data_IF_295460204784
#
_entry.id   IF_295460204784
#
_cell.length_a   1.000
_cell.length_b   1.000
_cell.length_c   1.000
_cell.angle_alpha   90.00
_cell.angle_beta   90.00
_cell.angle_gamma   90.00
#
_symmetry.space_group_name_H-M   'P 1'
#
loop_
_entity.id
_entity.type
_entity.pdbx_description
1 polymer ?
#
# COMPACT_ATOMS: atom_id res chain seq x y z
N UNK A 1 -28.84 -0.34 -6.86
CA UNK A 1 -27.59 -1.34 -6.35
C UNK A 1 -26.44 -0.61 -6.79
N UNK A 2 -26.02 0.67 -5.60
CA UNK A 2 -24.91 1.39 -6.38
C UNK A 2 -23.65 0.76 -6.17
N UNK A 3 -23.08 0.16 -6.90
CA UNK A 3 -21.59 0.15 -7.11
C UNK A 3 -20.70 0.87 -7.04
N UNK A 4 -19.91 1.23 -5.73
CA UNK A 4 -18.94 2.38 -5.55
C UNK A 4 -17.79 1.72 -6.40
N UNK A 5 -17.08 2.69 -7.31
CA UNK A 5 -16.07 2.41 -8.00
C UNK A 5 -15.03 2.22 -7.29
N UNK A 6 -14.34 0.89 -7.46
CA UNK A 6 -13.06 0.45 -7.15
C UNK A 6 -11.91 1.00 -7.57
N UNK A 7 -11.84 1.95 -8.94
CA UNK A 7 -10.80 2.22 -9.65
C UNK A 7 -10.48 3.13 -9.03
N UNK A 8 -10.53 4.06 -8.58
CA UNK A 8 -9.74 5.27 -7.45
C UNK A 8 -8.69 4.92 -6.76
N UNK A 9 -8.66 3.74 -6.32
CA UNK A 9 -7.95 2.96 -5.43
C UNK A 9 -7.03 2.82 -5.93
N UNK A 10 -6.52 1.96 -7.15
CA UNK A 10 -5.78 1.03 -8.08
C UNK A 10 -5.15 2.07 -8.53
N UNK A 11 -5.38 3.10 -9.10
CA UNK A 11 -4.45 3.66 -10.22
C UNK A 11 -4.18 5.11 -9.44
N UNK A 12 -4.69 5.65 -8.43
CA UNK A 12 -3.38 6.98 -8.31
C UNK A 12 -2.50 6.62 -7.22
N UNK A 13 -1.77 7.00 -7.82
CA UNK A 13 -0.20 7.75 -7.12
C UNK A 13 -0.91 8.62 -5.98
N UNK A 14 -0.46 8.68 -4.83
CA UNK A 14 -1.05 9.95 -3.74
C UNK A 14 -1.06 10.98 -4.37
N UNK A 15 -1.85 12.04 -4.71
CA UNK A 15 -1.74 13.30 -5.49
C UNK A 15 -0.40 14.08 -4.90
N UNK A 16 0.28 14.36 -5.88
CA UNK A 16 1.43 15.29 -5.33
C UNK A 16 0.67 16.80 -4.78
N UNK A 17 1.08 16.95 -3.27
CA UNK A 17 0.79 18.77 -2.84
C UNK A 17 1.83 19.63 -3.65
N UNK A 18 0.94 20.75 -4.62
CA UNK A 18 1.71 21.34 -5.44
C UNK A 18 1.87 22.38 -3.75
N UNK A 19 3.41 22.83 -4.25
CA UNK A 19 3.57 23.95 -3.46
C UNK A 19 3.13 25.22 -3.68
N UNK A 20 2.45 25.93 -2.72
CA UNK A 20 1.95 27.20 -2.64
C UNK A 20 2.73 28.27 -2.97
N UNK A 21 2.87 28.55 -4.16
CA UNK A 21 3.30 29.86 -4.45
C UNK A 21 3.22 30.00 -5.95
N UNK A 22 1.44 30.83 -6.33
CA UNK A 22 1.40 31.47 -7.43
C UNK A 22 -0.37 32.46 -7.25
N UNK A 23 -0.07 33.31 -6.61
CA UNK A 23 -1.67 34.10 -6.75
C UNK A 23 -1.13 34.72 -8.46
N UNK A 24 -2.58 34.95 -8.80
CA UNK A 24 -3.03 36.65 -9.24
C UNK A 24 -4.22 36.13 -10.41
N UNK A 25 -4.99 37.01 -10.21
CA UNK A 25 -6.12 37.26 -11.40
C UNK A 25 -7.57 36.26 -11.14
N UNK A 26 -8.51 37.20 -11.00
CA UNK A 26 -9.96 36.38 -11.02
C UNK A 26 -10.42 37.30 -11.98
N UNK A 27 -11.80 37.25 -12.64
CA UNK A 27 -12.38 35.76 -13.88
C UNK A 27 -13.21 36.61 -14.68
N UNK A 28 -12.82 36.19 -16.01
CA UNK A 28 -13.70 36.45 -17.03
C UNK A 28 -15.10 35.82 -17.32
N UNK A 29 -16.26 36.44 -16.97
CA UNK A 29 -17.25 36.09 -17.46
C UNK A 29 -17.17 35.28 -18.83
N UNK A 30 -17.41 33.69 -19.13
CA UNK A 30 -18.26 32.75 -20.46
C UNK A 30 -19.45 32.67 -20.44
N UNK A 31 -19.97 33.25 -21.61
CA UNK A 31 -21.25 32.90 -22.03
C UNK A 31 -21.98 31.84 -21.59
N UNK A 32 -23.44 31.49 -21.23
CA UNK A 32 -23.71 30.07 -21.23
C UNK A 32 -24.53 30.11 -22.32
N UNK A 33 -23.84 28.98 -23.37
CA UNK A 33 -24.89 28.42 -24.51
C UNK A 33 -25.06 27.33 -24.47
N UNK A 34 -25.78 26.58 -24.27
CA UNK A 34 -26.43 25.51 -23.98
C UNK A 34 -26.59 24.91 -25.48
N UNK A 35 -25.35 24.60 -25.81
CA UNK A 35 -25.40 23.63 -27.12
C UNK A 35 -25.70 21.70 -26.74
N UNK A 36 -26.57 21.24 -27.27
CA UNK A 36 -26.70 20.06 -26.82
C UNK A 36 -25.78 19.12 -27.24
N UNK A 37 -24.84 18.32 -26.16
CA UNK A 37 -23.66 17.30 -26.24
C UNK A 37 -24.04 16.85 -27.37
N UNK A 38 -22.82 16.63 -28.50
CA UNK A 38 -22.95 15.35 -29.50
C UNK A 38 -22.34 14.32 -28.62
N UNK A 39 -22.67 13.24 -29.03
CA UNK A 39 -22.29 11.74 -28.12
C UNK A 39 -21.19 11.97 -28.38
N UNK A 40 -20.21 11.90 -27.18
CA UNK A 40 -18.82 11.14 -26.77
C UNK A 40 -18.91 9.89 -26.88
N UNK A 41 -18.14 9.83 -27.79
CA UNK A 41 -17.74 8.04 -28.41
C UNK A 41 -17.11 7.90 -26.73
N UNK A 42 -17.53 6.63 -25.91
CA UNK A 42 -17.42 6.31 -24.79
C UNK A 42 -15.81 5.61 -25.57
N UNK A 43 -14.89 5.87 -25.27
CA UNK A 43 -14.25 4.60 -25.43
C UNK A 43 -14.01 3.30 -24.26
N UNK A 44 -14.45 2.41 -24.96
CA UNK A 44 -14.64 0.99 -23.61
C UNK A 44 -13.49 1.00 -22.47
N UNK A 45 -14.17 1.43 -21.52
CA UNK A 45 -13.59 1.17 -19.95
C UNK A 45 -12.48 -0.21 -20.22
N UNK A 46 -10.84 -0.02 -20.47
CA UNK A 46 -10.12 -1.77 -20.25
C UNK A 46 -10.98 -2.29 -19.24
N UNK A 47 -11.55 -3.19 -19.17
CA UNK A 47 -11.95 -4.15 -18.11
C UNK A 47 -11.04 -4.47 -16.58
N UNK A 48 -12.24 -4.10 -15.78
CA UNK A 48 -10.59 -3.80 -14.73
C UNK A 48 -10.31 -5.41 -14.36
N UNK A 49 -9.06 -5.24 -14.09
CA UNK A 49 -8.02 -6.14 -14.35
C UNK A 49 -8.38 -6.65 -12.84
N UNK A 50 -9.08 -7.89 -12.33
CA UNK A 50 -8.90 -8.59 -10.81
C UNK A 50 -7.71 -9.12 -10.38
N UNK A 51 -7.57 -8.26 -8.85
CA UNK A 51 -6.08 -8.56 -8.35
C UNK A 51 -5.98 -10.06 -7.96
N UNK A 52 -4.91 -10.74 -8.39
CA UNK A 52 -4.92 -12.02 -8.16
C UNK A 52 -5.03 -12.46 -6.78
N UNK A 53 -5.43 -13.66 -6.07
CA UNK A 53 -5.71 -13.99 -4.73
C UNK A 53 -4.84 -15.02 -4.55
N UNK A 54 -4.01 -15.02 -3.76
CA UNK A 54 -3.01 -16.23 -2.93
C UNK A 54 -3.74 -17.46 -2.56
N UNK A 55 -3.82 -18.47 -2.66
CA UNK A 55 -3.97 -19.95 -2.68
C UNK A 55 -2.94 -20.56 -2.62
N UNK A 56 -2.41 -21.00 -1.25
CA UNK A 56 -1.09 -21.86 -0.78
C UNK A 56 0.60 -20.84 -1.44
N UNK A 57 0.69 -20.86 -2.28
CA UNK A 57 2.01 -20.27 -2.89
C UNK A 57 1.88 -19.27 -3.27
N UNK A 58 2.39 -18.35 -3.45
CA UNK A 58 2.08 -16.92 -4.28
C UNK A 58 3.91 -16.15 -5.09
N UNK A 59 3.52 -15.44 -5.77
CA UNK A 59 4.66 -14.38 -5.89
C UNK A 59 4.53 -13.02 -6.63
N UNK A 60 5.09 -12.22 -5.45
CA UNK A 60 4.90 -10.79 -5.88
C UNK A 60 5.75 -9.65 -6.96
N UNK A 61 6.11 -9.49 -8.06
CA UNK A 61 6.88 -9.54 -8.70
C UNK A 61 6.58 -8.07 -9.92
N UNK A 62 7.84 -7.64 -10.06
CA UNK A 62 6.85 -6.31 -11.13
C UNK A 62 5.98 -6.07 -11.90
N UNK A 63 5.91 -7.91 -12.89
CA UNK A 63 5.12 -7.92 -13.80
C UNK A 63 3.48 -8.30 -13.11
N UNK A 64 3.35 -8.90 -11.92
CA UNK A 64 2.28 -9.05 -10.75
C UNK A 64 2.77 -8.18 -9.76
N UNK A 65 2.03 -6.83 -9.93
CA UNK A 65 2.77 -5.87 -8.55
C UNK A 65 1.56 -6.30 -7.71
N UNK A 66 0.42 -6.80 -7.71
CA UNK A 66 -0.43 -6.84 -6.87
C UNK A 66 -1.05 -8.08 -6.06
N UNK A 67 -1.08 -8.49 -5.04
CA UNK A 67 -2.08 -9.69 -4.56
C UNK A 67 -2.97 -9.45 -3.42
N UNK A 68 -4.23 -10.23 -3.64
CA UNK A 68 -5.21 -9.96 -2.45
C UNK A 68 -5.30 -11.18 -1.76
N UNK A 69 -5.02 -10.75 -0.32
CA UNK A 69 -5.68 -11.92 1.01
C UNK A 69 -6.94 -12.04 1.02
N UNK A 70 -7.48 -13.72 0.76
CA UNK A 70 -8.66 -14.16 1.50
C UNK A 70 -9.16 -13.41 2.56
N UNK A 71 -10.20 -13.02 3.12
CA UNK A 71 -11.08 -12.52 4.44
C UNK A 71 -10.15 -13.53 5.96
N UNK A 72 -9.91 -14.89 5.08
CA UNK A 72 -9.23 -15.57 6.28
C UNK A 72 -8.18 -15.44 6.41
N UNK A 73 -7.10 -15.70 5.46
CA UNK A 73 -5.65 -14.63 5.71
C UNK A 73 -5.47 -13.50 6.29
N UNK A 74 -6.38 -12.28 5.64
CA UNK A 74 -6.71 -11.04 5.95
C UNK A 74 -6.86 -11.03 8.07
N UNK A 75 -7.27 -11.90 8.73
CA UNK A 75 -7.88 -12.02 9.50
C UNK A 75 -7.31 -12.64 11.14
N UNK A 76 -6.37 -13.60 10.24
CA UNK A 76 -5.83 -14.63 11.45
C UNK A 76 -4.52 -14.53 11.66
N UNK A 77 -3.75 -14.21 12.82
CA UNK A 77 -2.64 -14.38 12.85
C UNK A 77 -1.90 -13.47 12.72
N UNK A 78 -0.47 -13.42 12.21
CA UNK A 78 0.09 -12.39 11.79
C UNK A 78 0.30 -12.45 10.49
N UNK A 79 0.85 -11.39 9.62
CA UNK A 79 1.21 -11.28 8.82
C UNK A 79 3.08 -11.08 9.15
N UNK A 80 4.07 -12.36 8.71
CA UNK A 80 5.26 -12.04 8.98
C UNK A 80 6.09 -12.14 7.58
N UNK A 81 6.86 -10.56 7.99
CA UNK A 81 7.81 -10.06 6.47
C UNK A 81 9.11 -10.90 7.22
N UNK A 82 9.79 -11.54 6.44
CA UNK A 82 11.04 -12.08 6.71
C UNK A 82 12.11 -11.73 5.08
N UNK A 83 13.03 -11.33 5.70
CA UNK A 83 14.36 -10.51 4.52
C UNK A 83 15.55 -11.32 5.23
N UNK A 84 16.05 -11.45 3.81
CA UNK A 84 17.26 -11.76 4.14
C UNK A 84 18.50 -10.50 3.41
N UNK A 85 19.46 -10.40 4.19
CA UNK A 85 20.37 -9.71 3.24
C UNK A 85 20.70 -8.46 5.03
N UNK A 86 21.46 -7.57 4.24
CA UNK A 86 21.83 -6.63 5.48
C UNK A 86 20.28 -5.56 5.76
N UNK A 87 20.05 -5.67 7.16
CA UNK A 87 18.97 -4.55 7.78
C UNK A 87 18.97 -3.69 7.81
N UNK A 88 20.19 -2.81 7.64
CA UNK A 88 20.57 -1.52 7.95
C UNK A 88 19.64 -0.71 6.86
N UNK A 89 19.12 0.71 8.11
CA UNK A 89 18.29 1.35 7.38
C UNK A 89 16.62 1.05 6.79
N UNK A 90 16.39 0.19 7.51
CA UNK A 90 14.55 -0.62 7.05
C UNK A 90 14.31 -0.38 8.25
N UNK A 91 12.86 0.64 7.98
CA UNK A 91 11.45 0.89 8.80
C UNK A 91 10.50 0.59 8.31
N UNK A 92 9.42 0.49 8.80
CA UNK A 92 7.89 0.37 8.42
C UNK A 92 7.41 1.47 8.69
N UNK A 93 6.57 2.13 8.03
CA UNK A 93 5.33 3.67 7.89
C UNK A 93 4.14 2.86 8.49
N UNK A 94 3.40 3.48 9.08
CA UNK A 94 2.32 2.72 9.62
C UNK A 94 1.11 3.99 8.87
N UNK A 95 -0.43 3.91 8.41
CA UNK A 95 -0.97 4.64 8.59
C UNK A 95 -2.44 4.26 9.03
N UNK A 96 -3.85 4.72 9.86
CA UNK A 96 -4.48 4.65 10.40
C UNK A 96 -5.92 5.25 9.02
N UNK A 97 -6.61 4.66 9.51
CA UNK A 97 -8.05 5.19 8.91
C UNK A 97 -8.27 6.34 9.17
N UNK A 98 -8.08 7.25 10.25
CA UNK A 98 -8.39 8.31 10.68
C UNK A 98 -6.77 9.39 10.08
N UNK A 99 -6.44 9.13 9.19
CA UNK A 99 -5.25 9.87 8.92
C UNK A 99 -3.70 9.46 9.95
N UNK A 100 -3.94 9.51 10.89
CA UNK A 100 -2.11 9.14 11.83
C UNK A 100 -1.81 8.32 11.16
N UNK A 101 -0.14 8.82 11.12
CA UNK A 101 0.28 8.07 10.76
C UNK A 101 2.11 8.32 11.24
N UNK A 102 2.79 7.23 11.85
CA UNK A 102 4.12 7.55 11.64
C UNK A 102 5.06 6.59 11.41
N UNK A 103 6.12 6.11 12.30
CA UNK A 103 6.71 4.61 11.98
C UNK A 103 7.28 3.81 13.21
N UNK A 104 7.66 2.65 13.29
CA UNK A 104 7.75 1.73 14.11
C UNK A 104 9.10 2.41 14.34
N UNK A 105 10.08 2.39 14.25
CA UNK A 105 11.19 3.29 14.95
C UNK A 105 10.54 5.18 16.01
N UNK A 106 9.48 5.47 14.88
CA UNK A 106 9.50 6.85 16.04
C UNK A 106 8.40 7.26 16.39
N UNK A 107 7.44 6.09 16.29
CA UNK A 107 6.12 5.97 16.79
C UNK A 107 5.62 5.09 16.98
N UNK A 108 5.78 3.34 18.00
CA UNK A 108 5.22 2.65 17.96
C UNK A 108 3.35 2.17 17.71
N UNK A 109 3.12 1.72 16.83
CA UNK A 109 1.60 1.37 17.25
C UNK A 109 1.38 -0.33 17.81
N UNK A 110 0.61 0.67 18.94
CA UNK A 110 -0.01 -1.20 19.28
C UNK A 110 -1.15 -1.20 19.53
N UNK A 111 -1.78 -2.54 19.25
CA UNK A 111 -2.88 -2.88 19.51
C UNK A 111 -3.25 -3.14 20.74
N UNK A 112 -3.83 -2.44 21.79
CA UNK A 112 -4.16 -2.82 23.03
C UNK A 112 -2.85 -3.34 23.74
N UNK A 113 -2.13 -4.31 24.62
CA UNK A 113 -1.37 -5.04 25.07
C UNK A 113 0.36 -5.02 24.25
N UNK A 114 -0.34 -5.49 22.64
CA UNK A 114 0.64 -5.86 21.71
C UNK A 114 1.00 -4.81 20.48
N UNK A 115 1.69 -4.30 20.02
CA UNK A 115 2.46 -4.28 19.19
C UNK A 115 1.86 -4.74 17.71
N UNK A 116 1.08 -3.62 17.13
CA UNK A 116 0.17 -4.20 15.46
C UNK A 116 1.50 -4.41 14.82
N UNK A 117 2.60 -3.37 14.77
CA UNK A 117 3.68 -3.39 13.73
C UNK A 117 4.94 -4.00 14.35
N UNK A 118 6.13 -4.54 14.42
CA UNK A 118 7.15 -4.47 15.19
C UNK A 118 8.08 -5.43 14.01
N UNK A 119 9.02 -4.73 14.70
CA UNK A 119 10.63 -6.03 14.49
C UNK A 119 10.32 -7.58 14.81
N UNK A 120 10.71 -8.33 13.93
CA UNK A 120 10.75 -9.56 14.48
C UNK A 120 12.37 -10.24 15.15
N UNK A 121 12.42 -11.75 15.49
CA UNK A 121 13.56 -11.83 16.14
C UNK A 121 14.55 -12.64 14.81
N UNK A 122 13.79 -12.69 13.64
CA UNK A 122 14.60 -13.12 12.79
C UNK A 122 14.66 -11.73 11.99
N UNK A 123 15.48 -11.45 11.08
CA UNK A 123 15.78 -10.03 10.16
C UNK A 123 14.43 -10.14 9.50
N UNK A 124 13.40 -8.78 9.69
CA UNK A 124 12.12 -8.99 9.19
C UNK A 124 11.47 -8.35 10.29
N UNK A 125 9.71 -8.51 9.74
CA UNK A 125 8.28 -7.65 10.44
C UNK A 125 7.39 -8.39 10.96
N UNK A 126 6.96 -8.24 11.60
CA UNK A 126 5.96 -8.59 12.15
C UNK A 126 4.46 -7.93 12.12
N UNK A 127 2.99 -8.26 11.50
CA UNK A 127 2.31 -7.23 11.41
C UNK A 127 0.77 -8.66 12.03
N UNK A 128 0.44 -7.93 12.97
CA UNK A 128 -0.79 -8.50 13.57
C UNK A 128 -2.20 -8.23 13.39
N UNK A 129 -2.36 -9.85 12.41
CA UNK A 129 -3.80 -9.28 11.77
C UNK A 129 -4.93 -9.35 12.37
N UNK A 130 -5.41 -10.18 13.37
CA UNK A 130 -6.82 -9.61 13.80
C UNK A 130 -6.81 -8.41 14.73
N UNK A 131 -5.85 -7.38 14.75
CA UNK A 131 -6.12 -6.25 15.16
C UNK A 131 -5.77 -5.06 14.16
N UNK A 132 -5.38 -5.41 12.67
CA UNK A 132 -5.37 -4.09 11.57
C UNK A 132 -6.70 -3.63 11.30
N UNK A 133 -7.34 -3.78 11.60
CA UNK A 133 -9.00 -3.30 11.06
C UNK A 133 -8.87 -1.65 11.39
N UNK A 134 -8.33 -0.71 12.20
CA UNK A 134 -8.37 0.68 11.99
C UNK A 134 -7.09 1.21 10.98
N UNK A 135 -6.13 0.17 10.88
CA UNK A 135 -5.05 0.01 9.43
C UNK A 135 -5.50 0.76 8.29
N UNK A 136 -4.84 1.62 7.52
CA UNK A 136 -5.34 1.75 6.36
C UNK A 136 -4.40 1.27 5.24
N UNK A 137 -2.89 1.57 5.94
CA UNK A 137 -1.97 0.85 5.06
C UNK A 137 -0.57 0.41 6.46
N UNK A 138 0.44 -0.51 5.45
CA UNK A 138 1.91 -0.18 5.91
C UNK A 138 2.79 -0.45 4.71
N UNK A 139 3.64 0.27 4.99
CA UNK A 139 4.88 -0.29 4.13
C UNK A 139 5.75 -0.64 4.92
N UNK A 140 6.63 -1.57 4.42
CA UNK A 140 8.23 -2.37 4.80
C UNK A 140 8.99 -1.66 4.06
N UNK A 141 9.58 -0.88 4.47
CA UNK A 141 11.09 -0.18 3.83
C UNK A 141 12.66 -1.01 3.66
N UNK A 142 12.79 -1.55 2.58
CA UNK A 142 14.00 -1.99 2.44
C UNK A 142 14.37 -2.24 1.56
N UNK A 143 15.88 -1.57 1.63
CA UNK A 143 16.50 -0.44 0.96
C UNK A 143 17.75 -1.84 0.42
N UNK A 144 18.00 -2.84 0.47
CA UNK A 144 18.79 -3.20 0.52
C UNK A 144 18.25 -5.12 1.08
N UNK A 145 17.88 -5.58 -0.39
CA UNK A 145 17.55 -7.10 -0.19
C UNK A 145 18.28 -7.97 -0.57
N UNK A 146 18.67 -9.60 0.05
CA UNK A 146 18.78 -10.30 -0.92
C UNK A 146 17.96 -11.67 -0.94
N UNK A 147 16.84 -11.56 0.32
CA UNK A 147 15.70 -11.94 -0.58
C UNK A 147 14.06 -11.25 -0.04
N UNK A 148 13.28 -11.40 0.03
CA UNK A 148 11.76 -11.20 0.80
C UNK A 148 10.87 -11.84 0.89
N UNK A 149 10.23 -12.15 1.73
CA UNK A 149 8.83 -13.50 1.96
C UNK A 149 7.95 -13.19 2.93
N UNK A 150 7.36 -13.40 2.73
CA UNK A 150 5.59 -12.85 3.01
C UNK A 150 5.26 -14.47 3.71
N UNK A 151 4.86 -14.44 5.04
CA UNK A 151 4.52 -15.96 5.91
C UNK A 151 3.19 -15.50 6.59
N UNK A 152 2.25 -16.30 6.40
CA UNK A 152 0.93 -16.41 6.45
C UNK A 152 0.67 -17.42 7.99
N UNK A 153 0.05 -17.45 8.82
CA UNK A 153 -1.12 -18.44 9.38
C UNK A 153 -1.66 -19.53 8.52
N UNK A 154 -1.26 -20.46 8.67
CA UNK A 154 -1.70 -21.69 7.77
C UNK A 154 -0.87 -22.04 6.79
N UNK A 155 0.37 -21.53 6.80
CA UNK A 155 1.54 -22.35 6.19
C UNK A 155 1.92 -21.15 4.54
N UNK A 156 0.60 -20.40 4.41
CA UNK A 156 0.51 -19.80 3.06
C UNK A 156 2.06 -18.59 2.99
N UNK A 157 2.36 -18.92 1.58
CA UNK A 157 3.73 -18.42 1.91
C UNK A 157 4.10 -17.63 0.32
N UNK A 158 4.35 -16.24 0.58
CA UNK A 158 4.62 -15.48 -0.86
C UNK A 158 5.95 -14.75 -1.47
N UNK A 159 6.83 -15.58 -2.27
CA UNK A 159 8.06 -14.72 -2.47
C UNK A 159 7.94 -13.48 -3.10
N UNK A 160 8.76 -12.85 -2.64
CA UNK A 160 9.17 -10.74 -3.10
C UNK A 160 9.90 -11.33 -4.21
N UNK A 161 9.63 -10.65 -5.88
CA UNK A 161 11.28 -10.25 -5.93
C UNK A 161 11.97 -9.47 -5.50
N UNK A 162 13.53 -9.60 -5.44
CA UNK A 162 14.46 -9.17 -4.50
C UNK A 162 14.43 -7.64 -5.04
N UNK A 163 14.73 -7.09 -6.21
CA UNK A 163 14.27 -6.02 -6.34
C UNK A 163 13.26 -4.69 -5.96
N UNK A 164 12.47 -5.49 -4.66
CA UNK A 164 11.38 -4.58 -4.10
C UNK A 164 12.07 -3.75 -3.04
N UNK A 165 11.79 -2.80 -2.64
CA UNK A 165 12.11 -1.74 -2.23
C UNK A 165 11.23 -1.29 -0.85
N UNK A 166 10.13 -1.14 -1.19
CA UNK A 166 8.32 -1.15 -0.81
C UNK A 166 7.70 -2.14 -0.85
N UNK A 167 7.50 -3.15 0.00
CA UNK A 167 6.88 -4.10 0.05
C UNK A 167 5.10 -3.51 0.67
N UNK A 168 4.01 -2.80 -0.01
CA UNK A 168 3.04 -2.26 0.80
C UNK A 168 1.82 -3.03 0.93
N UNK A 169 1.23 -2.94 2.10
CA UNK A 169 -0.14 -3.94 2.44
C UNK A 169 -1.07 -2.60 2.90
N UNK A 170 -2.24 -2.86 2.17
CA UNK A 170 -3.36 -2.27 2.09
C UNK A 170 -4.13 -2.84 2.92
N UNK A 171 -5.15 -2.01 3.60
CA UNK A 171 -6.83 -2.72 4.19
C UNK A 171 -7.92 -2.05 3.48
N UNK A 172 -8.49 -3.10 2.69
CA UNK A 172 -9.53 -2.42 2.24
C UNK A 172 -10.89 -3.36 2.26
N UNK A 173 -11.83 -2.89 2.45
CA UNK A 173 -12.87 -4.17 2.84
C UNK A 173 -12.51 -5.44 3.39
N UNK A 174 -11.92 -5.23 4.91
CA UNK A 174 -11.79 -5.90 5.59
C UNK A 174 -10.65 -7.21 4.37
N UNK A 175 -9.89 -6.71 3.91
CA UNK A 175 -8.60 -7.97 2.95
C UNK A 175 -7.51 -6.89 3.33
N UNK A 176 -6.61 -7.68 3.16
CA UNK A 176 -4.96 -7.00 2.05
C UNK A 176 -4.76 -6.83 1.70
N UNK A 177 -4.22 -6.26 1.54
CA UNK A 177 -3.41 -6.36 -0.63
C UNK A 177 -2.12 -5.87 -0.47
N UNK A 178 -1.24 -6.65 -1.07
CA UNK A 178 0.25 -6.77 -0.74
C UNK A 178 0.56 -5.86 -2.21
N UNK A 179 1.15 -4.79 -1.92
CA UNK A 179 1.50 -4.64 -3.12
C UNK A 179 3.30 -4.49 -3.45
N UNK A 180 3.57 -4.54 -4.53
CA UNK A 180 5.39 -4.54 -4.86
C UNK A 180 5.44 -3.43 -5.18
N UNK A 181 7.07 -2.77 -4.42
CA UNK A 181 7.04 -1.19 -5.56
C UNK A 181 8.87 -1.40 -5.53
N UNK A 182 9.23 -1.70 -6.80
CA UNK A 182 10.97 -1.60 -6.97
C UNK A 182 11.16 -0.48 -7.15
N UNK A 183 10.60 1.14 -7.00
CA UNK A 183 11.46 2.25 -7.00
C UNK A 183 12.19 2.18 -6.13
N UNK A 184 14.03 2.30 -6.81
CA UNK A 184 14.91 3.66 -5.99
C UNK A 184 14.54 3.94 -5.54
N UNK A 185 14.40 3.62 -3.84
CA UNK A 185 14.58 4.79 -2.87
C UNK A 185 15.66 4.93 -1.78
N UNK A 186 16.26 5.84 -1.62
CA UNK A 186 17.67 6.13 -1.91
C UNK A 186 17.60 6.23 0.24
N UNK A 187 16.34 6.52 0.55
CA UNK A 187 16.16 7.19 2.29
C UNK A 187 14.83 6.53 2.12
N UNK A 188 14.41 6.40 3.57
CA UNK A 188 13.58 6.23 3.78
C UNK A 188 12.44 7.84 3.91
N UNK A 189 12.62 8.61 3.59
CA UNK A 189 12.17 10.16 3.26
C UNK A 189 11.65 10.24 1.83
N UNK A 190 12.64 9.76 0.57
CA UNK A 190 11.89 9.86 -0.01
C UNK A 190 10.45 8.75 -0.31
N UNK A 191 10.66 7.92 0.45
CA UNK A 191 9.41 6.67 0.47
C UNK A 191 8.43 7.71 1.24
N UNK A 192 9.13 8.17 1.91
CA UNK A 192 7.93 9.25 2.80
C UNK A 192 6.69 9.91 1.61
N UNK A 193 7.79 10.96 1.39
CA UNK A 193 7.59 11.90 -0.04
C UNK A 193 6.92 10.82 -0.47
N UNK A 194 6.48 10.40 -1.53
CA UNK A 194 6.27 9.21 -2.98
C UNK A 194 4.83 8.49 -2.29
N UNK A 195 5.24 8.88 -0.60
CA UNK A 195 3.43 7.75 -0.12
C UNK A 195 3.03 8.69 0.40
N UNK A 196 3.47 9.83 1.06
CA UNK A 196 2.41 11.39 1.64
C UNK A 196 2.13 11.26 2.76
N UNK A 197 3.43 10.54 3.38
CA UNK A 197 3.96 10.61 4.62
C UNK A 197 4.56 11.81 5.59
N UNK A 198 4.36 12.62 6.41
CA UNK A 198 4.82 13.46 6.69
C UNK A 198 6.00 13.03 7.88
#
# INVERSE_FOLDING_TARGET
MSGTPLDSFVRRRPPRRPDASAAVAAPSAVRLSIGTPAAASHEPEPPARSIPRVSGTGRLEPRQPMLALSRFQSAIGSLQVVVGGDVTGMDVLWELDDMRQGSVETAPLDAGRRPLVSYDRMPGFVLGLRHSRGLRRVLFYLPSTSSVTVNLYGGTTIACDPSITVLAVYQHDGRMHLRYDGEPYPTLGTVKAAYGFA
#
